data_IF_446209480347
#
_entry.id   IF_446209480347
#
_cell.length_a   1.000
_cell.length_b   1.000
_cell.length_c   1.000
_cell.angle_alpha   90.00
_cell.angle_beta   90.00
_cell.angle_gamma   90.00
#
_symmetry.space_group_name_H-M   'P 1'
#
loop_
_entity.id
_entity.type
_entity.pdbx_description
1 polymer ?
#
# COMPACT_ATOMS: atom_id res chain seq x y z
N UNK A 1 44.52 10.13 3.88
CA UNK A 1 44.82 12.05 3.93
C UNK A 1 43.73 12.57 4.09
N UNK A 2 42.43 12.55 3.18
CA UNK A 2 41.48 13.37 2.91
C UNK A 2 40.78 13.01 4.19
N UNK A 3 40.43 11.57 4.53
CA UNK A 3 39.89 11.34 5.05
C UNK A 3 39.96 11.52 7.04
N UNK A 4 41.83 12.12 7.05
CA UNK A 4 42.51 12.55 8.08
C UNK A 4 41.84 14.01 8.36
N UNK A 5 41.90 14.68 7.29
CA UNK A 5 41.89 16.64 7.49
C UNK A 5 40.25 16.50 7.07
N UNK A 6 39.58 15.58 6.63
CA UNK A 6 37.83 15.86 6.81
C UNK A 6 37.67 15.57 8.49
N UNK A 7 38.25 14.63 8.80
CA UNK A 7 38.43 14.29 10.39
C UNK A 7 38.20 15.31 11.38
N UNK A 8 39.58 16.12 10.94
CA UNK A 8 40.19 17.36 11.41
C UNK A 8 39.71 18.91 11.56
N UNK A 9 39.38 18.59 10.46
CA UNK A 9 38.54 20.05 9.88
C UNK A 9 37.13 20.24 10.29
N UNK A 10 36.42 18.82 9.62
CA UNK A 10 35.31 19.22 9.24
C UNK A 10 34.38 18.85 10.35
N UNK A 11 34.72 17.73 11.30
CA UNK A 11 34.11 17.60 12.26
C UNK A 11 33.97 18.90 13.31
N UNK A 12 35.45 19.66 13.63
CA UNK A 12 35.09 20.83 14.42
C UNK A 12 33.65 21.64 13.74
N UNK A 13 33.92 22.24 12.30
CA UNK A 13 33.20 23.05 11.89
C UNK A 13 31.65 22.46 11.91
N UNK A 14 31.61 21.18 11.83
CA UNK A 14 30.04 20.59 12.07
C UNK A 14 29.53 21.23 13.23
N UNK A 15 30.74 20.52 14.03
CA UNK A 15 29.75 20.96 15.74
C UNK A 15 29.73 22.35 15.87
N UNK A 16 30.66 23.17 15.54
CA UNK A 16 30.46 24.80 15.64
C UNK A 16 28.95 25.37 14.92
N UNK A 17 28.49 24.53 13.89
CA UNK A 17 27.39 24.78 13.45
C UNK A 17 26.27 24.76 13.83
N UNK A 18 26.47 23.02 13.89
CA UNK A 18 25.24 22.72 14.81
C UNK A 18 24.88 23.09 16.11
N UNK A 19 26.05 23.36 17.17
CA UNK A 19 26.30 24.16 18.58
C UNK A 19 25.68 25.49 18.59
N UNK A 20 26.05 26.10 17.16
CA UNK A 20 25.19 27.68 17.00
C UNK A 20 23.71 27.66 16.33
N UNK A 21 23.36 26.67 15.40
CA UNK A 21 22.07 26.58 15.00
C UNK A 21 21.16 25.88 16.63
N UNK A 22 21.83 25.04 17.16
CA UNK A 22 20.81 24.68 18.52
C UNK A 22 20.98 25.77 19.84
N UNK A 23 21.89 26.67 19.62
CA UNK A 23 21.76 28.40 20.87
C UNK A 23 20.69 29.27 19.96
N UNK A 24 20.15 29.37 18.93
CA UNK A 24 19.15 29.61 18.61
C UNK A 24 18.10 29.42 19.39
N UNK A 25 17.59 28.45 19.58
CA UNK A 25 16.56 27.55 19.77
C UNK A 25 16.43 27.56 21.41
N UNK A 26 15.24 28.79 21.56
CA UNK A 26 15.48 28.76 23.36
C UNK A 26 14.64 27.69 24.17
N UNK A 27 15.48 26.04 24.06
CA UNK A 27 14.93 25.67 25.12
C UNK A 27 15.69 25.04 26.06
N UNK A 28 15.40 24.60 27.22
CA UNK A 28 16.44 23.74 28.05
C UNK A 28 17.44 22.86 27.45
N UNK A 29 16.62 22.12 26.41
CA UNK A 29 17.49 20.74 26.14
C UNK A 29 18.36 21.00 24.83
N UNK A 30 18.24 22.49 24.10
CA UNK A 30 19.20 22.48 23.02
C UNK A 30 19.98 23.78 23.50
N UNK A 31 20.04 24.10 24.52
CA UNK A 31 20.85 25.06 25.09
C UNK A 31 21.82 23.98 25.98
N UNK A 32 21.76 22.50 26.67
CA UNK A 32 22.14 21.47 27.02
C UNK A 32 23.06 20.51 25.63
N UNK A 33 22.05 20.64 24.65
CA UNK A 33 23.00 19.73 23.82
C UNK A 33 24.29 20.50 23.04
N UNK A 34 24.07 22.19 22.57
CA UNK A 34 24.83 23.07 22.68
C UNK A 34 26.11 22.84 22.99
N UNK A 35 25.94 23.04 24.78
CA UNK A 35 27.13 23.13 25.60
C UNK A 35 27.69 21.84 25.35
N UNK A 36 27.04 20.56 25.56
CA UNK A 36 27.50 19.16 24.84
C UNK A 36 28.43 19.07 23.95
N UNK A 37 27.87 20.11 23.03
CA UNK A 37 28.92 19.82 21.68
C UNK A 37 30.56 21.24 21.43
N UNK A 38 30.44 21.65 22.50
CA UNK A 38 31.28 22.35 22.72
C UNK A 38 32.33 21.92 23.55
N UNK A 39 31.87 21.30 24.58
CA UNK A 39 32.83 20.42 25.01
C UNK A 39 33.00 19.11 24.80
N UNK A 40 32.69 19.22 23.99
CA UNK A 40 33.37 17.77 23.02
C UNK A 40 34.31 18.11 21.61
N UNK A 41 33.96 19.74 20.88
CA UNK A 41 35.31 20.31 20.41
C UNK A 41 36.64 20.63 21.34
N UNK A 42 36.45 20.96 22.40
CA UNK A 42 37.46 21.00 23.34
C UNK A 42 38.08 20.02 23.45
N UNK A 43 37.72 19.27 23.97
CA UNK A 43 38.20 17.61 24.19
C UNK A 43 38.79 17.47 22.63
N UNK A 44 38.32 17.49 21.38
CA UNK A 44 39.15 17.20 20.27
C UNK A 44 40.12 17.81 19.91
N UNK A 45 40.01 19.01 20.14
CA UNK A 45 41.35 20.30 19.96
C UNK A 45 42.11 19.83 21.30
N UNK A 46 42.19 19.72 22.34
CA UNK A 46 42.83 19.08 23.42
C UNK A 46 43.74 18.00 23.08
N UNK A 47 43.25 17.14 22.69
CA UNK A 47 43.95 15.58 21.98
C UNK A 47 43.43 14.75 23.15
N UNK A 48 42.62 14.92 23.87
CA UNK A 48 41.73 13.82 24.60
C UNK A 48 41.14 12.71 24.41
N UNK A 49 40.82 13.03 22.53
CA UNK A 49 40.44 11.95 21.86
C UNK A 49 41.40 11.59 20.78
N UNK A 50 41.90 10.15 21.29
CA UNK A 50 43.18 10.11 20.20
C UNK A 50 42.41 9.95 18.48
N UNK A 51 43.21 9.70 17.47
CA UNK A 51 43.04 9.70 16.43
C UNK A 51 42.59 8.38 16.36
N UNK A 52 43.18 7.31 17.09
CA UNK A 52 43.08 5.74 16.63
C UNK A 52 41.68 5.46 17.53
N UNK A 53 41.21 6.03 18.41
CA UNK A 53 39.43 5.96 18.81
C UNK A 53 38.64 5.90 18.03
N UNK A 54 38.93 7.17 17.49
CA UNK A 54 38.15 7.61 15.95
C UNK A 54 37.96 6.87 14.73
N UNK A 55 38.96 6.65 14.68
CA UNK A 55 39.35 5.24 13.82
C UNK A 55 38.49 3.85 14.03
N UNK A 56 38.66 3.71 15.59
CA UNK A 56 37.98 2.35 15.56
C UNK A 56 36.48 2.75 15.56
N UNK A 57 35.70 3.50 16.26
CA UNK A 57 34.34 3.81 16.03
C UNK A 57 34.11 4.37 14.65
N UNK A 58 34.89 4.75 13.86
CA UNK A 58 34.16 4.72 12.80
C UNK A 58 34.15 3.44 11.85
N UNK A 59 35.04 2.51 11.85
CA UNK A 59 35.11 1.18 11.80
C UNK A 59 33.27 0.42 12.37
N UNK A 60 33.26 0.73 13.27
CA UNK A 60 32.40 0.09 14.43
C UNK A 60 30.80 0.41 13.61
N UNK A 61 30.78 1.76 13.12
CA UNK A 61 29.62 2.37 12.14
C UNK A 61 29.67 2.27 10.78
N UNK A 62 30.96 1.79 10.63
CA UNK A 62 31.08 0.96 8.67
C UNK A 62 30.42 -0.55 9.04
N UNK A 63 30.49 -0.96 10.17
CA UNK A 63 30.60 -2.20 10.17
C UNK A 63 28.56 -2.34 10.54
N UNK A 64 27.86 -1.47 11.39
CA UNK A 64 26.41 -1.19 11.61
C UNK A 64 25.94 -1.22 10.40
N UNK A 65 26.23 0.18 9.39
CA UNK A 65 26.01 0.67 8.31
C UNK A 65 25.17 -1.03 7.57
N UNK A 66 26.42 -1.74 7.26
CA UNK A 66 26.55 -2.80 6.54
C UNK A 66 25.35 -3.92 7.37
N UNK A 67 25.12 -4.18 8.45
CA UNK A 67 24.22 -5.05 8.95
C UNK A 67 22.98 -4.56 8.93
N UNK A 68 22.97 -3.10 9.12
CA UNK A 68 21.03 -2.80 8.97
C UNK A 68 20.93 -2.36 7.40
N UNK A 69 21.93 -2.65 6.83
CA UNK A 69 21.03 -2.41 5.14
C UNK A 69 20.89 -3.77 4.80
N UNK A 70 21.50 -4.70 5.11
CA UNK A 70 21.24 -6.38 5.26
C UNK A 70 19.86 -6.28 5.86
N UNK A 71 19.68 -5.88 6.98
CA UNK A 71 18.54 -5.93 7.99
C UNK A 71 17.33 -5.47 7.35
N UNK A 72 17.41 -4.34 6.40
CA UNK A 72 16.72 -3.39 5.06
C UNK A 72 16.21 -4.65 3.98
N UNK A 73 17.49 -5.32 3.34
CA UNK A 73 17.20 -5.77 2.54
C UNK A 73 16.21 -6.94 2.44
N UNK A 74 16.64 -7.81 3.71
CA UNK A 74 15.92 -8.78 4.06
C UNK A 74 14.50 -8.30 4.44
N UNK A 75 13.90 -7.06 5.27
CA UNK A 75 12.85 -6.72 5.44
C UNK A 75 11.90 -6.47 4.31
N UNK A 76 13.05 -5.36 3.29
CA UNK A 76 11.75 -5.17 1.70
C UNK A 76 11.49 -6.50 1.34
N UNK A 77 12.47 -7.59 1.33
CA UNK A 77 12.28 -9.19 0.41
C UNK A 77 11.08 -9.56 1.44
N UNK A 78 10.96 -10.00 2.53
CA UNK A 78 9.93 -10.31 2.94
C UNK A 78 8.82 -9.85 2.93
N UNK A 79 8.46 -8.51 2.77
CA UNK A 79 7.46 -7.52 2.25
C UNK A 79 6.86 -8.10 0.78
N UNK A 80 7.93 -7.54 0.37
CA UNK A 80 7.66 -8.46 -1.29
C UNK A 80 6.93 -9.50 -1.33
N UNK A 81 7.74 -10.67 -0.48
CA UNK A 81 7.56 -12.16 -1.19
C UNK A 81 5.96 -12.25 -0.34
N UNK A 82 5.92 -11.46 0.72
CA UNK A 82 4.53 -11.46 1.17
C UNK A 82 2.97 -11.05 -0.06
N UNK A 83 3.56 -9.80 -0.04
CA UNK A 83 2.96 -9.03 -0.99
C UNK A 83 2.32 -9.90 -2.22
N UNK A 84 3.86 -10.60 -2.91
CA UNK A 84 3.50 -11.00 -4.09
C UNK A 84 2.23 -12.34 -3.84
N UNK A 85 2.63 -12.90 -2.98
CA UNK A 85 1.64 -14.17 -2.34
C UNK A 85 0.84 -13.46 -1.84
N UNK A 86 0.06 -12.58 -1.20
CA UNK A 86 -0.97 -12.10 -1.08
C UNK A 86 -2.73 -11.47 -2.36
N UNK A 87 -1.15 -11.51 -3.59
CA UNK A 87 -1.48 -10.64 -5.05
C UNK A 87 -1.90 -12.15 -5.81
N UNK A 88 -1.02 -12.97 -5.66
CA UNK A 88 -0.76 -14.29 -5.66
C UNK A 88 -2.46 -14.89 -5.54
N UNK A 89 -2.43 -14.65 -3.99
CA UNK A 89 -4.07 -15.73 -3.52
C UNK A 89 -5.05 -15.27 -4.13
N UNK A 90 -5.66 -15.93 -5.39
CA UNK A 90 -6.77 -15.91 -5.99
C UNK A 90 -7.66 -16.56 -4.91
N UNK A 91 -8.37 -15.83 -3.43
CA UNK A 91 -9.43 -16.50 -2.57
C UNK A 91 -10.37 -16.87 -3.47
N UNK A 92 -10.82 -18.34 -3.66
CA UNK A 92 -11.96 -19.14 -4.48
C UNK A 92 -13.25 -18.54 -3.88
N UNK A 93 -13.29 -18.01 -2.41
CA UNK A 93 -14.31 -17.18 -2.16
C UNK A 93 -15.28 -16.07 -2.69
N UNK A 94 -14.10 -14.89 -3.22
CA UNK A 94 -14.53 -13.81 -3.83
C UNK A 94 -14.42 -14.08 -4.80
N UNK A 95 -13.70 -15.47 -5.86
CA UNK A 95 -14.04 -15.04 -7.54
C UNK A 95 -15.33 -16.22 -7.40
N UNK A 96 -15.96 -17.08 -6.60
CA UNK A 96 -17.26 -17.90 -6.66
C UNK A 96 -18.77 -17.04 -6.36
N UNK A 97 -18.44 -15.91 -5.55
CA UNK A 97 -18.99 -14.89 -4.84
C UNK A 97 -20.02 -13.99 -5.87
N UNK A 98 -19.12 -13.66 -7.11
CA UNK A 98 -19.97 -13.01 -8.16
C UNK A 98 -20.14 -13.08 -9.31
N UNK A 99 -20.49 -15.02 -9.48
CA UNK A 99 -21.23 -15.37 -9.92
C UNK A 99 -22.52 -16.32 -9.68
N UNK A 100 -22.28 -16.68 -8.49
CA UNK A 100 -23.18 -16.90 -7.23
C UNK A 100 -24.41 -15.91 -7.42
N UNK A 101 -24.03 -14.58 -6.83
CA UNK A 101 -24.80 -13.58 -6.93
C UNK A 101 -25.94 -13.43 -8.41
N UNK A 102 -25.30 -13.54 -9.57
CA UNK A 102 -25.82 -13.50 -11.13
C UNK A 102 -26.50 -14.67 -10.97
N UNK A 103 -25.99 -16.13 -10.46
CA UNK A 103 -27.32 -17.40 -10.47
C UNK A 103 -28.36 -16.72 -9.71
N UNK A 104 -28.37 -16.60 -8.48
CA UNK A 104 -29.87 -16.22 -7.48
C UNK A 104 -30.31 -15.23 -8.06
N UNK A 105 -29.93 -14.05 -8.29
CA UNK A 105 -30.71 -12.96 -8.99
C UNK A 105 -31.71 -13.41 -10.81
N UNK A 106 -31.06 -14.25 -11.31
CA UNK A 106 -31.80 -15.36 -12.36
C UNK A 106 -32.77 -15.52 -12.17
N UNK A 107 -32.45 -16.44 -11.07
CA UNK A 107 -33.56 -17.60 -10.43
C UNK A 107 -34.59 -16.72 -9.97
N UNK A 108 -34.63 -15.91 -9.04
CA UNK A 108 -34.98 -14.92 -8.16
C UNK A 108 -36.25 -14.16 -9.45
N UNK A 109 -35.17 -13.64 -10.26
CA UNK A 109 -36.26 -13.26 -11.56
C UNK A 109 -37.10 -14.04 -12.48
N UNK A 110 -36.77 -15.06 -12.90
CA UNK A 110 -37.38 -16.16 -13.26
C UNK A 110 -38.81 -16.70 -12.50
N UNK A 111 -38.36 -16.63 -10.73
CA UNK A 111 -39.36 -17.41 -10.62
C UNK A 111 -40.41 -16.04 -9.79
N UNK A 112 -40.06 -14.91 -10.34
CA UNK A 112 -41.15 -13.94 -10.26
C UNK A 112 -41.57 -13.37 -11.77
N UNK A 113 -41.27 -13.45 -12.43
CA UNK A 113 -42.32 -13.72 -13.87
C UNK A 113 -42.90 -14.75 -13.77
N UNK A 114 -42.68 -15.57 -13.63
CA UNK A 114 -43.31 -17.45 -13.73
C UNK A 114 -44.39 -16.91 -12.74
N UNK A 115 -44.39 -16.27 -11.29
CA UNK A 115 -45.70 -16.13 -10.13
C UNK A 115 -46.01 -15.00 -11.27
N UNK A 116 -46.05 -13.71 -11.69
CA UNK A 116 -46.53 -13.24 -12.49
C UNK A 116 -47.74 -13.48 -13.26
N UNK A 117 -47.02 -13.93 -14.35
CA UNK A 117 -47.48 -15.25 -15.40
C UNK A 117 -48.71 -15.97 -15.39
N UNK A 118 -48.30 -16.68 -14.32
CA UNK A 118 -49.49 -17.68 -13.33
C UNK A 118 -50.89 -16.62 -13.50
N UNK A 119 -50.53 -15.99 -12.43
CA UNK A 119 -51.89 -14.67 -12.32
C UNK A 119 -52.15 -14.23 -13.10
N UNK A 120 -51.86 -13.68 -14.40
CA UNK A 120 -51.98 -13.20 -15.56
C UNK A 120 -53.04 -14.25 -16.48
N UNK A 121 -52.92 -15.42 -16.08
CA UNK A 121 -53.71 -16.71 -17.01
C UNK A 121 -54.71 -16.86 -15.89
N UNK A 122 -54.53 -17.12 -14.27
CA UNK A 122 -55.20 -18.15 -13.69
C UNK A 122 -55.96 -17.25 -12.62
N UNK A 123 -55.38 -15.48 -12.82
CA UNK A 123 -55.78 -15.43 -11.06
C UNK A 123 -56.24 -13.95 -11.81
N UNK A 124 -56.80 -13.40 -12.78
CA UNK A 124 -57.09 -12.16 -13.33
C UNK A 124 -57.25 -10.94 -12.75
N UNK A 125 -58.48 -11.28 -11.81
CA UNK A 125 -59.12 -10.25 -10.73
C UNK A 125 -57.79 -9.39 -9.82
N UNK A 126 -57.17 -10.16 -9.65
CA UNK A 126 -55.61 -10.05 -8.91
C UNK A 126 -55.00 -9.36 -9.76
N UNK A 127 -54.97 -9.45 -10.81
CA UNK A 127 -53.12 -8.87 -11.78
C UNK A 127 -53.07 -7.46 -11.56
N UNK A 128 -54.22 -6.35 -11.20
CA UNK A 128 -54.16 -4.98 -10.66
C UNK A 128 -53.69 -4.94 -9.44
N UNK A 129 -53.47 -5.47 -8.97
CA UNK A 129 -53.25 -4.88 -7.29
C UNK A 129 -51.19 -5.77 -7.14
N UNK A 130 -51.15 -7.53 -8.26
CA UNK A 130 -49.93 -7.48 -8.15
C UNK A 130 -48.96 -6.60 -9.19
N UNK A 131 -49.51 -5.86 -10.29
CA UNK A 131 -48.44 -5.10 -11.54
C UNK A 131 -48.28 -3.93 -10.40
N UNK A 132 -49.37 -3.41 -9.35
CA UNK A 132 -49.03 -2.41 -8.03
C UNK A 132 -48.08 -2.53 -7.29
N UNK A 133 -48.00 -4.06 -7.27
CA UNK A 133 -46.97 -4.71 -5.94
C UNK A 133 -45.33 -4.51 -6.63
N UNK A 134 -45.35 -5.01 -7.95
CA UNK A 134 -43.66 -4.67 -8.75
C UNK A 134 -43.52 -3.43 -9.04
N UNK A 135 -44.43 -2.40 -9.19
CA UNK A 135 -43.55 -1.18 -9.14
C UNK A 135 -43.08 -0.69 -7.65
N UNK A 136 -43.53 -1.17 -6.57
CA UNK A 136 -42.54 -1.01 -5.22
C UNK A 136 -41.15 -2.34 -4.77
N UNK A 137 -41.42 -3.58 -5.83
CA UNK A 137 -39.51 -3.57 -6.07
C UNK A 137 -39.11 -3.00 -6.65
N UNK A 138 -39.26 -2.38 -7.99
CA UNK A 138 -38.69 -1.46 -8.83
C UNK A 138 -37.29 -1.07 -7.93
N UNK A 139 -37.22 -0.38 -6.48
CA UNK A 139 -36.12 -0.26 -5.79
C UNK A 139 -35.09 -1.17 -5.36
N UNK A 140 -36.07 -1.94 -4.95
CA UNK A 140 -34.27 -3.39 -4.50
C UNK A 140 -34.26 -3.98 -5.85
N UNK A 141 -34.97 -4.27 -7.21
CA UNK A 141 -34.44 -4.74 -8.91
C UNK A 141 -33.04 -3.64 -8.82
N UNK A 142 -33.21 -2.22 -8.78
CA UNK A 142 -32.33 -1.34 -9.31
C UNK A 142 -30.99 -1.33 -9.03
N UNK A 143 -31.37 -1.56 -7.23
CA UNK A 143 -29.98 -2.01 -6.55
C UNK A 143 -29.14 -2.71 -6.77
N UNK A 144 -29.72 -3.84 -7.21
CA UNK A 144 -29.97 -5.43 -7.57
C UNK A 144 -28.65 -5.58 -8.78
N UNK A 145 -29.78 -4.89 -9.71
CA UNK A 145 -28.91 -5.00 -10.96
C UNK A 145 -28.02 -3.98 -11.56
N UNK A 146 -27.46 -3.39 -10.49
CA UNK A 146 -26.24 -2.03 -10.26
C UNK A 146 -24.98 -2.89 -9.75
N UNK A 147 -25.86 -3.52 -8.75
CA UNK A 147 -24.50 -4.33 -7.86
C UNK A 147 -23.81 -5.61 -9.15
N UNK A 148 -24.93 -6.22 -9.53
CA UNK A 148 -24.42 -7.30 -11.07
C UNK A 148 -23.93 -6.57 -11.98
N UNK A 149 -24.10 -5.11 -12.18
CA UNK A 149 -23.24 -4.49 -13.28
C UNK A 149 -22.21 -4.15 -12.89
N UNK A 150 -21.96 -3.88 -11.63
CA UNK A 150 -20.71 -3.38 -11.39
C UNK A 150 -19.34 -4.76 -11.52
N UNK A 151 -20.06 -5.90 -11.01
CA UNK A 151 -19.70 -7.38 -10.82
C UNK A 151 -19.67 -8.09 -12.61
N UNK A 152 -20.01 -7.87 -13.62
CA UNK A 152 -19.73 -7.75 -14.94
C UNK A 152 -19.03 -7.23 -15.26
N UNK A 153 -18.74 -5.67 -15.02
CA UNK A 153 -17.58 -5.06 -15.80
C UNK A 153 -16.31 -5.42 -15.09
N UNK A 154 -16.09 -5.53 -13.87
CA UNK A 154 -15.37 -5.94 -13.30
C UNK A 154 -13.87 -7.44 -13.77
N UNK A 155 -15.38 -8.18 -13.78
CA UNK A 155 -14.96 -9.53 -14.22
C UNK A 155 -14.52 -9.63 -16.15
N UNK A 156 -15.07 -8.44 -16.31
CA UNK A 156 -14.24 -8.63 -17.92
C UNK A 156 -13.41 -7.43 -17.98
N UNK A 157 -13.20 -6.60 -16.89
CA UNK A 157 -11.55 -5.98 -17.07
C UNK A 157 -10.48 -7.28 -16.81
N UNK A 158 -10.69 -8.09 -15.93
CA UNK A 158 -10.04 -9.02 -14.93
C UNK A 158 -9.65 -10.30 -15.82
N UNK A 159 -10.53 -10.33 -17.25
CA UNK A 159 -10.25 -11.22 -18.56
C UNK A 159 -9.21 -10.57 -19.47
N UNK A 160 -9.46 -9.16 -19.60
CA UNK A 160 -8.27 -8.26 -20.14
C UNK A 160 -6.84 -8.44 -20.24
N UNK A 161 -6.85 -8.44 -18.72
CA UNK A 161 -5.31 -8.70 -17.89
C UNK A 161 -4.62 -10.28 -18.34
N UNK A 162 -5.51 -11.26 -18.43
CA UNK A 162 -5.49 -12.54 -18.81
C UNK A 162 -5.31 -13.17 -19.95
N UNK A 163 -5.52 -12.62 -21.49
CA UNK A 163 -5.39 -12.35 -22.64
C UNK A 163 -4.25 -11.18 -22.73
N UNK A 164 -2.94 -12.29 -23.47
CA UNK A 164 -1.98 -11.36 -24.17
C UNK A 164 -2.81 -10.71 -25.24
N UNK A 165 -2.48 -9.21 -25.51
CA UNK A 165 -2.79 -8.80 -26.97
C UNK A 165 -1.61 -9.77 -27.75
N UNK A 166 -2.26 -10.41 -28.62
CA UNK A 166 -1.97 -11.09 -29.67
C UNK A 166 -1.36 -10.39 -30.81
N UNK A 167 -0.07 -9.46 -30.67
CA UNK A 167 0.25 -8.19 -31.57
C UNK A 167 0.53 -9.18 -32.78
N UNK A 168 -0.58 -8.81 -33.71
CA UNK A 168 -0.11 -9.90 -35.22
C UNK A 168 0.61 -8.70 -35.45
N UNK A 169 1.98 -8.96 -35.53
CA UNK A 169 2.95 -8.31 -36.52
C UNK A 169 2.80 -8.70 -37.90
N UNK A 170 2.62 -7.93 -38.38
CA UNK A 170 2.02 -8.38 -40.09
C UNK A 170 3.69 -8.48 -40.72
N UNK A 171 4.16 -9.48 -40.32
CA UNK A 171 5.59 -10.09 -41.00
C UNK A 171 5.09 -10.40 -42.73
N UNK A 172 4.92 -9.24 -43.58
CA UNK A 172 5.08 -9.61 -44.75
C UNK A 172 6.11 -9.24 -45.92
N UNK A 173 6.46 -9.77 -46.23
CA UNK A 173 7.98 -10.06 -47.31
C UNK A 173 8.34 -9.02 -47.79
#
# INVERSE_FOLDING_TARGET
MLETILARIGLPLLITFVSGALKQINTPVTKSAAKALEDVDKALKAGDISPEAIAESNRHMEALSLMKSEEYREAFKQVNESLRTEIASSDKYIRRMRPTFGYLMAITWAAQMLGVAYIMIFDTQRAGYIMSSMSSLSAIWAVGLSVLGIYVYKRSEDKKLVSPETIFWNASR
#
